data_IF_652102229123
#
_entry.id   IF_652102229123
#
_cell.length_a   1.000
_cell.length_b   1.000
_cell.length_c   1.000
_cell.angle_alpha   90.00
_cell.angle_beta   90.00
_cell.angle_gamma   90.00
#
_symmetry.space_group_name_H-M   'P 1'
#
loop_
_entity.id
_entity.type
_entity.pdbx_description
1 polymer ?
#
# COMPACT_ATOMS: atom_id res chain seq x y z
N UNK A 1 21.57 2.60 -14.71
CA UNK A 1 20.65 3.40 -13.83
C UNK A 1 20.08 1.95 -12.52
N UNK A 2 20.21 2.66 -11.77
CA UNK A 2 19.26 1.81 -10.60
C UNK A 2 17.97 1.58 -11.13
N UNK A 3 17.68 -0.11 -11.57
CA UNK A 3 16.18 -0.11 -11.37
C UNK A 3 15.92 0.36 -10.33
N UNK A 4 14.61 0.92 -10.06
CA UNK A 4 14.03 0.99 -8.72
C UNK A 4 12.50 0.28 -9.18
N UNK A 5 12.42 -1.15 -8.77
CA UNK A 5 11.79 -1.97 -8.86
C UNK A 5 10.50 -1.60 -7.92
N UNK A 6 8.93 -1.96 -7.93
CA UNK A 6 8.00 -1.25 -7.16
C UNK A 6 7.94 -2.19 -6.23
N UNK A 7 7.28 -1.30 -4.80
CA UNK A 7 7.42 -2.03 -3.54
C UNK A 7 5.55 -2.11 -3.44
N UNK A 8 5.17 -3.35 -2.56
CA UNK A 8 3.79 -3.26 -2.38
C UNK A 8 4.08 -3.47 -0.60
N UNK A 9 3.25 -2.58 0.34
CA UNK A 9 3.33 -2.31 1.50
C UNK A 9 1.72 -2.48 2.19
N UNK A 10 1.21 -3.63 3.30
CA UNK A 10 0.16 -3.17 3.80
C UNK A 10 -0.35 -3.09 5.46
N UNK A 11 -0.84 -2.25 5.43
CA UNK A 11 -1.20 -1.71 6.39
C UNK A 11 -2.67 -2.37 6.80
N UNK A 12 -2.80 -2.67 8.54
CA UNK A 12 -3.62 -2.87 9.18
C UNK A 12 -3.72 -2.46 10.30
N UNK A 13 -5.61 -2.29 10.76
CA UNK A 13 -6.17 -1.58 11.83
C UNK A 13 -5.66 -1.19 13.01
N UNK A 14 -4.73 -1.60 13.63
CA UNK A 14 -3.79 -1.68 14.71
C UNK A 14 -2.48 -0.81 14.98
N UNK A 15 -2.50 0.00 13.58
CA UNK A 15 -1.42 0.49 13.17
C UNK A 15 -0.19 -0.48 13.17
N UNK A 16 -0.34 -0.89 12.99
CA UNK A 16 1.00 -2.51 13.30
C UNK A 16 1.31 -2.87 11.24
N UNK A 17 2.28 -2.47 10.90
CA UNK A 17 2.17 -3.25 9.82
C UNK A 17 2.41 -4.58 10.17
N UNK A 18 1.35 -5.38 9.54
CA UNK A 18 1.34 -6.54 9.48
C UNK A 18 2.19 -7.51 8.12
N UNK A 19 2.65 -6.86 7.30
CA UNK A 19 3.31 -7.57 6.02
C UNK A 19 4.99 -6.83 5.89
N UNK A 20 5.58 -7.84 5.74
CA UNK A 20 6.94 -7.36 5.02
C UNK A 20 6.54 -6.20 3.87
N UNK A 21 7.33 -5.52 3.64
CA UNK A 21 7.01 -4.78 2.25
C UNK A 21 7.44 -6.04 1.15
N UNK A 22 6.97 -5.98 -0.20
CA UNK A 22 7.29 -6.82 -1.35
C UNK A 22 7.82 -6.32 -2.19
N UNK A 23 9.20 -6.42 -2.43
CA UNK A 23 9.74 -6.22 -3.35
C UNK A 23 9.19 -6.79 -4.56
N UNK A 24 8.81 -6.33 -5.84
CA UNK A 24 7.87 -6.67 -7.25
C UNK A 24 9.31 -7.42 -7.91
N UNK A 25 9.48 -8.63 -8.31
CA UNK A 25 10.54 -8.99 -9.43
C UNK A 25 10.41 -8.40 -10.51
N UNK A 26 9.14 -8.08 -10.77
CA UNK A 26 8.96 -7.60 -12.41
C UNK A 26 8.91 -6.26 -12.27
N UNK A 27 8.76 -5.39 -13.68
CA UNK A 27 8.41 -4.02 -13.74
C UNK A 27 6.96 -4.29 -14.57
N UNK A 28 6.00 -4.90 -14.21
CA UNK A 28 4.58 -4.22 -15.05
C UNK A 28 4.44 -3.04 -15.02
N UNK A 29 3.84 -2.56 -16.09
CA UNK A 29 3.51 -0.93 -16.64
C UNK A 29 2.32 -0.84 -15.17
N UNK A 30 1.65 -1.97 -15.28
CA UNK A 30 0.50 -0.89 -14.23
C UNK A 30 -0.02 -1.91 -13.19
N UNK A 31 0.21 -1.53 -12.14
CA UNK A 31 -1.00 -2.59 -10.50
C UNK A 31 -1.89 -2.14 -10.42
N UNK A 32 -2.77 -2.69 -10.15
CA UNK A 32 -4.38 -2.44 -10.08
C UNK A 32 -4.73 -3.43 -8.63
N UNK A 33 -5.32 -2.03 -7.67
CA UNK A 33 -5.43 -3.12 -6.55
C UNK A 33 -6.71 -4.01 -6.84
N UNK A 34 -6.70 -5.12 -6.12
CA UNK A 34 -8.08 -6.38 -6.09
C UNK A 34 -8.88 -6.56 -4.76
N UNK A 35 -9.68 -6.61 -4.23
CA UNK A 35 -10.20 -6.67 -3.10
C UNK A 35 -11.22 -7.51 -3.52
N UNK A 36 -11.29 -9.09 -2.43
CA UNK A 36 -12.30 -9.92 -2.62
C UNK A 36 -12.90 -10.12 -1.22
N UNK A 37 -14.25 -9.71 -1.34
CA UNK A 37 -14.93 -10.40 -0.09
C UNK A 37 -15.94 -11.22 0.27
N UNK A 38 -16.11 -11.83 1.58
CA UNK A 38 -16.86 -12.97 1.35
C UNK A 38 -17.82 -12.62 3.44
N UNK A 39 -19.12 -12.53 2.58
CA UNK A 39 -20.21 -12.39 3.99
C UNK A 39 -20.21 -11.03 4.56
N UNK A 40 -19.60 -10.22 3.75
CA UNK A 40 -19.33 -8.86 4.53
C UNK A 40 -19.53 -7.90 3.63
N UNK A 41 -19.80 -6.90 3.85
CA UNK A 41 -19.81 -4.97 3.11
C UNK A 41 -18.11 -4.40 3.63
N UNK A 42 -17.44 -3.78 2.64
CA UNK A 42 -16.73 -2.64 2.71
C UNK A 42 -16.88 -1.78 2.49
N UNK A 43 -16.22 -0.28 3.10
CA UNK A 43 -16.01 0.84 2.58
C UNK A 43 -14.34 1.14 1.97
N UNK A 44 -14.36 1.40 0.51
CA UNK A 44 -13.33 2.20 -0.02
C UNK A 44 -12.19 2.99 -0.22
N UNK A 45 -11.50 3.77 0.63
CA UNK A 45 -10.89 5.00 0.00
C UNK A 45 -9.93 5.32 -0.76
N UNK A 46 -9.75 5.83 -2.16
CA UNK A 46 -8.88 5.62 -3.00
C UNK A 46 -8.35 7.00 -3.83
N UNK A 47 -9.12 7.82 -1.99
CA UNK A 47 -8.05 9.33 -2.16
C UNK A 47 -8.89 10.18 -3.30
N UNK A 48 -10.39 10.05 -3.35
CA UNK A 48 -10.97 11.19 -4.70
C UNK A 48 -11.22 12.31 -3.59
N UNK A 49 -11.79 11.77 -2.64
CA UNK A 49 -12.01 13.17 -1.79
C UNK A 49 -10.98 12.92 -0.06
N UNK A 50 -9.92 13.92 0.26
CA UNK A 50 -9.18 14.02 1.18
C UNK A 50 -9.46 14.67 2.01
N UNK A 51 -10.63 15.63 1.97
CA UNK A 51 -11.17 16.96 2.92
C UNK A 51 -12.57 16.14 3.61
N UNK A 52 -13.25 15.67 3.29
CA UNK A 52 -14.45 14.63 3.49
C UNK A 52 -13.60 13.05 4.01
N UNK A 53 -13.15 12.49 3.33
CA UNK A 53 -12.91 11.21 4.20
C UNK A 53 -10.90 11.29 3.64
N UNK A 54 -10.61 11.92 4.89
CA UNK A 54 -9.16 11.75 4.82
C UNK A 54 -8.37 9.94 4.95
N UNK A 55 -7.09 9.89 4.67
CA UNK A 55 -7.09 8.43 4.53
C UNK A 55 -6.44 8.31 6.63
N UNK A 56 -7.46 7.04 6.99
CA UNK A 56 -7.03 6.57 8.30
C UNK A 56 -5.57 6.67 8.64
N UNK A 57 -4.63 6.29 7.48
CA UNK A 57 -3.67 6.28 7.81
C UNK A 57 -2.49 7.07 6.77
N UNK A 58 -1.73 7.56 8.34
CA UNK A 58 -0.78 8.94 7.52
C UNK A 58 0.04 8.13 6.81
N UNK A 59 -0.16 8.32 5.06
CA UNK A 59 0.98 7.45 4.33
C UNK A 59 2.19 7.80 4.71
N UNK A 60 2.81 9.20 5.41
CA UNK A 60 3.88 9.40 5.21
C UNK A 60 4.62 9.10 6.38
N UNK A 61 4.03 8.13 7.66
CA UNK A 61 4.63 7.56 8.44
C UNK A 61 5.10 5.97 7.71
N UNK A 62 5.07 5.55 6.68
CA UNK A 62 5.61 4.61 6.06
C UNK A 62 7.05 4.56 6.27
N UNK A 63 7.71 3.66 7.45
CA UNK A 63 9.37 3.37 7.29
C UNK A 63 9.54 2.11 5.84
N UNK A 64 9.83 2.95 4.33
CA UNK A 64 10.52 2.33 3.98
C UNK A 64 11.67 1.20 4.07
N UNK A 65 12.13 0.24 4.27
CA UNK A 65 13.28 -0.27 5.10
C UNK A 65 14.43 -0.36 3.87
N UNK A 66 15.46 0.29 4.69
CA UNK A 66 16.73 0.19 3.71
C UNK A 66 16.97 -0.26 3.09
N UNK A 67 16.61 -1.87 3.13
CA UNK A 67 16.60 -2.82 2.05
C UNK A 67 15.58 -2.59 0.55
N UNK A 68 15.05 -1.84 0.66
CA UNK A 68 14.45 -1.05 -0.56
C UNK A 68 15.13 0.32 -1.16
N UNK A 69 15.68 1.03 -0.52
CA UNK A 69 16.95 1.74 -0.77
C UNK A 69 17.93 1.37 -1.29
N UNK A 70 18.50 0.83 -2.75
CA UNK A 70 19.66 0.38 -2.80
C UNK A 70 20.24 1.95 -3.44
#
# INVERSE_FOLDING_TARGET
MKENFPYVFIYSKMEKQIGKGLLLNDNFDSYKPGVLLKCCSTETNFGNDLESKPFKYDISKHLVLKEFYN
#
